data_IF_270092590456
#
_entry.id   IF_270092590456
#
_cell.length_a   1.000
_cell.length_b   1.000
_cell.length_c   1.000
_cell.angle_alpha   90.00
_cell.angle_beta   90.00
_cell.angle_gamma   90.00
#
_symmetry.space_group_name_H-M   'P 1'
#
loop_
_entity.id
_entity.type
_entity.pdbx_description
1 polymer ?
#
# COMPACT_ATOMS: atom_id res chain seq x y z
N UNK A 1 -13.85 -3.86 17.88
CA UNK A 1 -14.09 -4.87 16.84
C UNK A 1 -14.72 -4.26 15.42
N UNK A 2 -13.51 -3.83 14.43
CA UNK A 2 -14.51 -3.59 12.91
C UNK A 2 -14.86 -4.45 12.12
N UNK A 3 -16.52 -4.17 11.68
CA UNK A 3 -16.05 -5.16 10.48
C UNK A 3 -15.39 -5.79 9.32
N UNK A 4 -15.13 -4.56 8.81
CA UNK A 4 -13.82 -4.28 7.69
C UNK A 4 -12.12 -4.38 7.64
N UNK A 5 -12.10 -3.44 8.66
CA UNK A 5 -10.50 -2.84 8.95
C UNK A 5 -10.51 -3.80 10.13
N UNK A 6 -9.82 -4.78 9.76
CA UNK A 6 -9.33 -5.93 10.83
C UNK A 6 -8.33 -6.98 10.52
N UNK A 7 -7.56 -7.58 11.36
CA UNK A 7 -6.66 -8.93 11.44
C UNK A 7 -7.09 -9.79 10.02
N UNK A 8 -8.37 -9.95 10.01
CA UNK A 8 -8.47 -10.80 8.41
C UNK A 8 -8.86 -10.40 7.35
N UNK A 9 -8.27 -8.37 7.41
CA UNK A 9 -8.30 -7.76 6.09
C UNK A 9 -6.74 -7.91 5.83
N UNK A 10 -6.19 -7.24 7.06
CA UNK A 10 -4.84 -7.07 6.94
C UNK A 10 -3.95 -8.59 6.70
N UNK A 11 -4.92 -9.74 7.15
CA UNK A 11 -4.43 -11.01 6.19
C UNK A 11 -4.85 -11.01 5.02
N UNK A 12 -5.55 -11.16 4.22
CA UNK A 12 -5.69 -10.84 3.07
C UNK A 12 -5.19 -9.48 2.18
N UNK A 13 -4.84 -8.96 2.25
CA UNK A 13 -4.16 -7.60 2.04
C UNK A 13 -2.51 -8.09 1.96
N UNK A 14 -2.15 -9.04 2.86
CA UNK A 14 -0.40 -9.65 2.86
C UNK A 14 -0.66 -10.75 2.20
N UNK A 15 -1.60 -11.72 2.12
CA UNK A 15 -1.59 -12.66 0.93
C UNK A 15 -1.89 -12.51 -0.62
N UNK A 16 -2.17 -11.39 -0.75
CA UNK A 16 -2.74 -10.22 -2.13
C UNK A 16 -1.01 -10.06 -2.51
N UNK A 17 -0.46 -9.51 -1.27
CA UNK A 17 1.06 -8.82 -1.22
C UNK A 17 1.67 -10.23 -2.18
N UNK A 18 1.95 -11.31 -1.54
CA UNK A 18 2.83 -12.34 -1.53
C UNK A 18 2.55 -13.06 -3.18
N UNK A 19 1.38 -13.02 -3.07
CA UNK A 19 0.95 -13.33 -4.61
C UNK A 19 1.15 -12.73 -6.07
N UNK A 20 1.28 -11.00 -5.40
CA UNK A 20 1.67 -10.55 -6.58
C UNK A 20 3.39 -10.09 -6.91
N UNK A 21 3.88 -10.56 -5.49
CA UNK A 21 5.35 -10.36 -6.05
C UNK A 21 5.57 -11.63 -6.70
N UNK A 22 4.84 -13.14 -6.17
CA UNK A 22 5.26 -13.83 -7.18
C UNK A 22 5.00 -14.39 -8.59
N UNK A 23 4.08 -13.19 -9.04
CA UNK A 23 4.00 -12.83 -10.23
C UNK A 23 4.46 -11.29 -10.82
N UNK A 24 5.41 -10.97 -10.37
CA UNK A 24 6.21 -10.09 -10.65
C UNK A 24 7.51 -10.93 -11.38
N UNK A 25 7.28 -11.43 -12.81
CA UNK A 25 7.93 -12.10 -13.27
C UNK A 25 8.75 -11.60 -14.44
N UNK A 26 10.09 -11.54 -14.70
CA UNK A 26 10.35 -11.31 -16.37
C UNK A 26 9.40 -11.27 -16.84
N UNK A 27 9.35 -10.51 -18.10
CA UNK A 27 8.94 -11.04 -19.54
C UNK A 27 9.34 -12.46 -19.81
N UNK A 28 8.67 -13.20 -20.90
CA UNK A 28 9.37 -14.47 -21.44
C UNK A 28 10.70 -13.84 -22.40
N UNK A 29 11.63 -14.55 -21.28
CA UNK A 29 12.85 -14.46 -22.16
C UNK A 29 13.34 -15.97 -22.28
N UNK A 30 12.59 -16.48 -23.75
CA UNK A 30 13.08 -17.53 -23.83
C UNK A 30 14.27 -17.69 -25.04
N UNK A 31 14.46 -16.88 -24.62
CA UNK A 31 16.47 -16.97 -25.41
C UNK A 31 17.69 -16.14 -24.88
N UNK A 32 17.29 -15.63 -23.57
CA UNK A 32 18.56 -15.37 -22.77
C UNK A 32 19.63 -16.20 -22.37
N UNK A 33 20.89 -16.41 -22.04
CA UNK A 33 21.68 -17.51 -21.39
C UNK A 33 21.66 -17.00 -20.26
N UNK A 34 21.85 -17.84 -19.21
CA UNK A 34 21.78 -18.20 -18.08
C UNK A 34 22.72 -17.13 -17.12
N UNK A 35 23.47 -16.61 -17.43
CA UNK A 35 24.15 -15.48 -16.64
C UNK A 35 23.78 -13.96 -17.61
N UNK A 36 23.22 -13.84 -18.32
CA UNK A 36 22.64 -12.69 -18.73
C UNK A 36 21.00 -12.47 -17.88
N UNK A 37 20.55 -13.84 -17.82
CA UNK A 37 18.99 -13.94 -17.37
C UNK A 37 19.12 -13.26 -15.62
N UNK A 38 19.63 -13.87 -15.12
CA UNK A 38 20.07 -13.18 -13.61
C UNK A 38 20.10 -11.59 -13.83
N UNK A 39 20.83 -10.62 -14.39
CA UNK A 39 20.50 -8.97 -14.17
C UNK A 39 19.81 -8.84 -15.15
N UNK A 40 19.00 -9.29 -16.29
CA UNK A 40 18.13 -9.03 -17.00
C UNK A 40 16.51 -9.03 -15.93
N UNK A 41 16.48 -10.21 -14.94
CA UNK A 41 15.42 -10.27 -14.02
C UNK A 41 15.66 -9.09 -13.22
N UNK A 42 17.17 -8.53 -12.95
CA UNK A 42 17.16 -7.46 -11.70
C UNK A 42 16.87 -6.30 -12.13
N UNK A 43 17.11 -6.41 -13.82
CA UNK A 43 16.92 -4.55 -14.17
C UNK A 43 15.45 -4.52 -14.86
N UNK A 44 14.71 -5.96 -14.89
CA UNK A 44 13.16 -6.06 -14.69
C UNK A 44 12.21 -5.83 -14.05
N UNK A 45 12.77 -6.88 -12.74
CA UNK A 45 11.98 -6.53 -11.91
C UNK A 45 12.44 -5.24 -10.69
N UNK A 46 13.33 -4.39 -11.36
CA UNK A 46 13.99 -3.00 -10.78
C UNK A 46 14.26 -3.22 -9.13
N UNK A 47 15.35 -4.98 -8.87
CA UNK A 47 15.59 -5.43 -7.95
C UNK A 47 14.97 -5.72 -7.26
N UNK A 48 13.46 -5.71 -6.78
CA UNK A 48 12.27 -5.78 -5.91
C UNK A 48 12.49 -7.20 -5.63
N UNK A 49 12.28 -7.92 -6.73
CA UNK A 49 12.34 -9.41 -6.07
C UNK A 49 13.42 -10.55 -5.76
N UNK A 50 14.63 -9.65 -6.15
CA UNK A 50 16.33 -10.04 -5.70
C UNK A 50 16.20 -9.20 -4.44
N UNK A 51 15.43 -8.28 -3.80
CA UNK A 51 15.65 -7.47 -2.36
C UNK A 51 14.96 -8.48 -1.24
N UNK A 52 15.77 -9.34 -0.16
CA UNK A 52 14.50 -9.81 0.88
C UNK A 52 14.23 -8.80 1.65
N UNK A 53 15.47 -7.89 2.11
CA UNK A 53 14.48 -6.48 2.58
C UNK A 53 13.27 -6.12 1.93
N UNK A 54 13.49 -5.86 1.06
CA UNK A 54 12.04 -5.15 0.56
C UNK A 54 10.92 -5.52 0.39
N UNK A 55 11.06 -7.29 -0.40
CA UNK A 55 10.36 -8.09 -0.28
C UNK A 55 9.28 -7.93 1.92
N UNK A 56 10.38 -8.14 2.61
CA UNK A 56 9.86 -8.52 3.89
C UNK A 56 9.40 -6.97 4.17
N UNK A 57 9.94 -6.41 4.49
CA UNK A 57 9.21 -4.63 4.18
C UNK A 57 7.87 -4.97 4.08
N UNK A 58 7.82 -4.82 2.86
CA UNK A 58 6.17 -4.49 1.92
C UNK A 58 5.28 -5.57 2.83
N UNK A 59 5.99 -6.94 2.76
CA UNK A 59 4.65 -8.08 3.54
C UNK A 59 4.23 -7.37 4.82
N UNK A 60 4.73 -6.88 5.48
CA UNK A 60 5.34 -6.42 7.11
C UNK A 60 4.24 -5.13 6.85
N UNK A 61 4.73 -4.46 5.97
CA UNK A 61 3.57 -3.68 5.73
C UNK A 61 2.21 -3.38 5.74
N UNK A 62 1.95 -4.68 4.08
CA UNK A 62 0.60 -4.64 4.48
C UNK A 62 -0.47 -5.39 5.99
N UNK A 63 0.80 -6.24 6.73
CA UNK A 63 0.38 -6.96 7.80
C UNK A 63 -0.37 -5.37 8.89
N UNK A 64 0.56 -4.53 8.97
CA UNK A 64 0.23 -3.59 9.82
C UNK A 64 -0.46 -2.32 9.30
N UNK A 65 -0.44 -2.41 8.09
CA UNK A 65 -1.15 -0.89 7.55
C UNK A 65 -2.56 0.05 8.23
N UNK A 66 -3.51 -1.05 8.68
CA UNK A 66 -4.82 -0.94 9.51
C UNK A 66 -4.80 -0.95 10.84
N UNK A 67 -3.39 -1.10 11.32
CA UNK A 67 -3.21 -1.53 12.51
C UNK A 67 -4.11 -0.17 13.79
N UNK A 68 -5.15 -0.98 14.79
CA UNK A 68 -5.36 -0.32 15.50
C UNK A 68 -6.71 0.97 14.27
N UNK A 69 -7.03 0.45 13.33
CA UNK A 69 -8.31 1.30 12.55
C UNK A 69 -9.40 1.90 13.67
N UNK A 70 -10.04 2.84 13.17
CA UNK A 70 -11.34 3.43 14.12
C UNK A 70 -12.39 3.22 13.38
N UNK A 71 -12.23 2.43 12.07
CA UNK A 71 -13.81 2.12 11.20
C UNK A 71 -14.57 3.61 10.78
N UNK A 72 -13.97 4.61 11.14
CA UNK A 72 -13.58 5.99 9.86
C UNK A 72 -12.88 5.94 9.39
N UNK A 73 -13.30 7.03 8.34
CA UNK A 73 -11.87 7.52 7.36
C UNK A 73 -11.38 9.07 7.92
N UNK A 74 -10.26 9.27 7.55
CA UNK A 74 -9.32 10.03 7.81
C UNK A 74 -9.78 11.19 8.01
N UNK A 75 -10.88 12.07 7.11
CA UNK A 75 -11.66 12.97 6.85
C UNK A 75 -12.57 13.41 8.64
N UNK A 76 -13.20 12.05 8.76
CA UNK A 76 -13.85 11.93 9.61
C UNK A 76 -12.99 12.40 11.33
N UNK A 77 -11.94 12.01 11.73
CA UNK A 77 -10.83 12.17 12.29
C UNK A 77 -10.72 13.01 12.48
N UNK A 78 -10.47 13.96 11.65
CA UNK A 78 -10.42 15.69 12.02
C UNK A 78 -11.05 16.19 12.22
N UNK A 79 -12.34 16.01 11.81
CA UNK A 79 -13.64 16.55 12.14
C UNK A 79 -13.63 16.36 14.03
N UNK A 80 -13.55 15.51 14.36
CA UNK A 80 -13.48 14.50 15.69
C UNK A 80 -12.34 15.40 16.64
N UNK A 81 -11.47 16.23 15.70
CA UNK A 81 -10.58 16.60 16.91
C UNK A 81 -10.12 15.66 17.96
N UNK A 82 -9.35 14.33 17.11
CA UNK A 82 -9.11 13.42 18.15
C UNK A 82 -7.30 13.60 18.50
N UNK A 83 -6.82 12.96 19.40
CA UNK A 83 -5.54 13.51 19.89
C UNK A 83 -4.62 13.40 18.42
N UNK A 84 -4.82 12.32 17.90
CA UNK A 84 -4.20 11.54 16.74
C UNK A 84 -3.99 12.70 16.11
N UNK A 85 -5.00 13.49 15.19
CA UNK A 85 -5.64 14.25 14.18
C UNK A 85 -4.19 15.69 14.86
N UNK A 86 -4.27 15.21 15.71
CA UNK A 86 -3.20 17.01 16.45
C UNK A 86 -1.62 16.69 15.68
N UNK A 87 -1.53 15.29 16.62
CA UNK A 87 0.11 14.98 16.65
C UNK A 87 0.40 14.62 15.29
N UNK A 88 -0.35 14.13 14.38
CA UNK A 88 -0.60 14.10 12.79
C UNK A 88 -0.28 15.04 11.91
N UNK A 89 -1.03 16.56 12.40
CA UNK A 89 -0.73 17.34 11.72
C UNK A 89 -2.70 17.53 10.48
N UNK A 90 -2.91 16.35 11.20
CA UNK A 90 -4.37 16.18 10.20
C UNK A 90 -3.72 15.11 8.99
N UNK A 91 -2.99 14.96 8.46
CA UNK A 91 -2.28 13.97 7.21
C UNK A 91 -2.30 12.55 7.47
N UNK A 92 -2.85 11.76 6.98
CA UNK A 92 -2.68 10.35 6.70
C UNK A 92 -2.47 9.47 8.18
N UNK A 93 -3.84 10.24 8.75
CA UNK A 93 -4.09 9.82 10.68
C UNK A 93 -3.83 8.26 10.69
N UNK A 94 -4.91 7.40 10.25
CA UNK A 94 -4.75 6.27 10.76
C UNK A 94 -3.33 5.67 10.03
N UNK A 95 -2.74 5.64 8.61
CA UNK A 95 -1.44 5.50 8.36
C UNK A 95 -0.25 5.44 8.97
N UNK A 96 -0.19 6.57 10.03
CA UNK A 96 0.84 6.82 10.40
C UNK A 96 0.51 6.43 11.57
N UNK A 97 -0.67 6.46 12.41
CA UNK A 97 -0.88 5.37 13.72
C UNK A 97 -0.56 4.34 13.81
N UNK A 98 -0.48 3.43 13.02
CA UNK A 98 -0.68 2.01 12.12
C UNK A 98 1.09 1.83 12.50
N UNK A 99 1.88 2.60 11.31
CA UNK A 99 3.43 2.47 11.96
C UNK A 99 3.85 2.63 12.82
N UNK A 100 3.44 4.05 13.84
CA UNK A 100 3.99 4.35 15.11
C UNK A 100 3.39 3.08 16.18
N UNK A 101 2.29 2.83 15.97
CA UNK A 101 1.68 1.57 16.74
C UNK A 101 2.84 0.11 16.44
N UNK A 102 2.77 -0.41 15.50
CA UNK A 102 3.91 -1.22 15.16
C UNK A 102 5.14 -1.44 15.23
N UNK A 103 5.44 -0.14 14.93
CA UNK A 103 6.99 0.43 14.93
C UNK A 103 7.40 0.67 16.43
N UNK A 104 7.05 1.14 17.24
CA UNK A 104 6.86 1.08 19.05
C UNK A 104 6.65 -0.46 19.53
N UNK A 105 6.31 -1.38 19.14
CA UNK A 105 5.87 -3.39 19.11
C UNK A 105 7.50 -3.41 19.28
N UNK A 106 7.63 -3.39 17.31
CA UNK A 106 9.07 -3.36 17.14
C UNK A 106 9.95 -3.15 18.04
N UNK A 107 10.35 -2.17 18.15
CA UNK A 107 11.08 -1.47 19.36
C UNK A 107 11.36 -2.26 20.85
N UNK A 108 10.48 -3.39 21.09
CA UNK A 108 10.54 -3.38 22.45
C UNK A 108 11.75 -4.78 22.28
N UNK A 109 12.11 -4.77 23.82
CA UNK A 109 13.29 -6.18 24.38
C UNK A 109 13.22 -7.28 22.92
N UNK A 110 12.03 -7.70 23.59
CA UNK A 110 11.45 -9.19 22.95
C UNK A 110 11.83 -9.31 21.64
N UNK A 111 12.14 -8.56 20.74
CA UNK A 111 12.08 -8.42 19.07
C UNK A 111 13.67 -7.89 19.09
N UNK A 112 15.05 -8.01 19.36
CA UNK A 112 16.11 -8.09 19.57
C UNK A 112 16.71 -8.56 18.69
N UNK A 113 16.01 -9.56 18.52
CA UNK A 113 16.90 -10.75 17.84
C UNK A 113 15.91 -10.84 15.95
N UNK A 114 15.00 -10.62 16.11
CA UNK A 114 14.32 -10.16 14.72
C UNK A 114 15.13 -8.80 14.15
N UNK A 115 15.06 -7.64 14.90
CA UNK A 115 15.66 -6.16 14.57
C UNK A 115 17.40 -7.00 14.04
N UNK A 116 18.09 -7.19 14.80
CA UNK A 116 19.12 -8.19 14.14
C UNK A 116 19.46 -8.71 13.10
N UNK A 117 18.28 -9.66 12.58
CA UNK A 117 17.98 -10.40 11.69
C UNK A 117 17.88 -9.25 10.36
N UNK A 118 16.80 -8.37 10.54
CA UNK A 118 16.86 -7.49 9.42
C UNK A 118 17.34 -6.49 8.86
N UNK A 119 18.16 -5.73 9.47
CA UNK A 119 19.30 -4.65 9.93
C UNK A 119 20.50 -4.96 10.83
N UNK A 120 22.12 -4.64 10.02
CA UNK A 120 22.99 -4.95 10.77
C UNK A 120 23.52 -3.64 11.09
N UNK A 121 23.48 -2.76 10.20
CA UNK A 121 24.18 -1.12 10.02
C UNK A 121 22.63 0.14 10.27
N UNK A 122 23.24 1.16 10.26
CA UNK A 122 22.48 2.67 10.33
C UNK A 122 21.24 2.69 9.42
N UNK A 123 21.84 2.44 8.06
CA UNK A 123 21.62 2.67 6.82
C UNK A 123 20.68 1.70 6.43
N UNK A 124 21.26 0.18 7.13
CA UNK A 124 19.50 -0.74 7.05
C UNK A 124 18.39 -0.32 7.55
N UNK A 125 18.88 0.20 8.30
CA UNK A 125 17.71 0.40 9.73
C UNK A 125 16.95 1.76 8.84
N UNK A 126 17.81 2.79 8.61
CA UNK A 126 17.03 4.11 8.02
C UNK A 126 16.36 3.50 6.73
N UNK A 127 16.80 2.49 5.80
CA UNK A 127 16.24 1.85 4.56
C UNK A 127 15.24 1.04 5.07
N UNK A 128 15.15 0.35 5.97
CA UNK A 128 13.97 -0.55 6.11
C UNK A 128 13.27 0.38 6.80
N UNK A 129 13.14 1.37 8.14
CA UNK A 129 12.16 2.12 8.26
C UNK A 129 11.45 3.19 6.74
N UNK A 130 12.24 3.65 5.81
CA UNK A 130 12.03 3.95 4.75
C UNK A 130 10.79 3.47 4.23
N UNK A 131 11.32 2.51 3.75
CA UNK A 131 10.07 1.09 3.09
C UNK A 131 8.86 1.31 4.18
N UNK A 132 9.25 0.42 5.14
CA UNK A 132 7.94 0.63 5.92
C UNK A 132 6.77 1.55 5.75
N UNK A 133 7.36 2.83 6.08
CA UNK A 133 6.28 3.93 6.48
C UNK A 133 6.09 4.59 4.82
N UNK A 134 6.67 4.65 3.68
CA UNK A 134 6.32 4.72 2.50
C UNK A 134 5.32 3.89 1.89
N UNK A 135 5.33 2.90 2.01
CA UNK A 135 4.40 1.32 1.60
C UNK A 135 3.39 1.61 2.29
N UNK A 136 3.08 1.33 3.71
CA UNK A 136 1.81 2.14 4.72
C UNK A 136 1.19 3.99 4.27
N UNK A 137 2.10 4.65 4.09
CA UNK A 137 1.35 5.89 4.10
C UNK A 137 0.81 6.03 1.95
N UNK A 138 1.21 4.89 1.38
CA UNK A 138 0.83 4.85 0.01
C UNK A 138 -0.74 4.32 0.47
N UNK A 139 -1.09 3.60 1.32
CA UNK A 139 -2.85 3.19 1.31
C UNK A 139 -3.30 4.05 1.85
N UNK A 140 -2.78 5.78 2.06
CA UNK A 140 -4.24 6.80 2.09
C UNK A 140 -4.04 7.28 0.59
N UNK A 141 -5.13 6.95 0.06
CA UNK A 141 -5.45 7.29 -1.59
C UNK A 141 -6.02 8.62 -1.77
N UNK A 142 -6.61 9.24 -0.48
CA UNK A 142 -7.52 10.06 -0.32
C UNK A 142 -6.73 11.40 -0.08
N UNK A 143 -5.26 11.47 0.71
CA UNK A 143 -4.94 12.44 0.62
C UNK A 143 -4.59 13.21 -0.55
N UNK A 144 -4.64 14.06 -1.21
CA UNK A 144 -4.69 14.79 -2.47
C UNK A 144 -3.18 15.39 -2.42
N UNK A 145 -1.97 15.40 -1.51
CA UNK A 145 -0.75 15.89 -1.36
C UNK A 145 0.25 14.62 -1.51
N UNK A 146 -0.16 13.41 -1.48
CA UNK A 146 0.53 11.80 -1.59
C UNK A 146 0.12 11.80 -3.14
N UNK A 147 -1.68 11.81 -3.53
CA UNK A 147 -1.96 11.43 -5.40
C UNK A 147 -1.25 12.71 -6.01
N UNK A 148 -0.85 13.69 -5.49
CA UNK A 148 0.20 14.64 -6.52
C UNK A 148 1.15 14.04 -6.77
N UNK A 149 2.13 13.80 -5.30
CA UNK A 149 3.38 13.70 -5.57
C UNK A 149 3.50 12.31 -6.40
N UNK A 150 2.66 11.25 -6.10
CA UNK A 150 2.91 9.97 -6.88
C UNK A 150 2.58 9.93 -8.61
N UNK A 151 1.39 11.07 -8.56
CA UNK A 151 1.15 11.05 -10.42
C UNK A 151 2.16 11.82 -10.74
N UNK A 152 2.84 12.71 -10.21
CA UNK A 152 3.98 13.55 -10.75
C UNK A 152 5.63 12.67 -10.89
N UNK A 153 5.58 11.32 -9.89
CA UNK A 153 6.26 10.59 -9.89
C UNK A 153 6.09 9.31 -10.86
N UNK A 154 4.79 8.86 -11.39
CA UNK A 154 4.35 8.31 -12.74
C UNK A 154 5.02 8.90 -14.05
N UNK A 155 4.52 9.88 -13.70
CA UNK A 155 4.48 11.11 -15.06
C UNK A 155 5.90 11.01 -15.51
N UNK A 156 6.81 11.22 -14.30
CA UNK A 156 8.66 11.53 -14.77
C UNK A 156 9.35 9.90 -14.68
N UNK A 157 9.28 9.06 -14.53
CA UNK A 157 8.73 7.53 -14.57
C UNK A 157 8.63 6.62 -15.96
N UNK A 158 7.38 7.13 -16.56
CA UNK A 158 6.69 6.49 -17.45
C UNK A 158 6.02 7.07 -18.69
N UNK A 159 6.09 8.95 -18.48
CA UNK A 159 5.97 9.67 -19.52
C UNK A 159 7.51 9.69 -20.71
N UNK A 160 7.16 9.51 -22.02
CA UNK A 160 8.32 9.40 -22.71
C UNK A 160 8.74 10.80 -23.52
N UNK A 161 7.92 11.43 -22.78
CA UNK A 161 8.43 13.08 -22.89
C UNK A 161 9.16 13.48 -22.08
N UNK A 162 9.49 13.14 -20.43
CA UNK A 162 10.06 13.79 -19.96
C UNK A 162 11.36 12.87 -19.08
N UNK A 163 11.83 12.26 -19.58
CA UNK A 163 13.11 11.58 -19.35
C UNK A 163 14.18 12.82 -19.48
N UNK A 164 14.45 13.45 -17.93
CA UNK A 164 15.22 14.30 -17.54
C UNK A 164 16.96 13.62 -17.56
N UNK A 165 17.75 14.33 -18.47
CA UNK A 165 19.26 14.06 -18.43
C UNK A 165 19.66 14.27 -17.40
N UNK A 166 19.20 14.44 -16.20
CA UNK A 166 20.49 14.63 -15.01
C UNK A 166 19.51 13.45 -13.99
N UNK A 167 19.16 12.63 -14.10
CA UNK A 167 19.30 11.01 -13.13
C UNK A 167 19.97 10.03 -13.06
N UNK A 168 20.45 9.83 -12.21
CA UNK A 168 21.29 8.25 -12.48
C UNK A 168 20.69 7.37 -12.72
N UNK A 169 21.11 5.88 -13.48
CA UNK A 169 20.53 5.37 -13.65
C UNK A 169 19.99 4.38 -12.50
N UNK A 170 20.88 4.30 -11.52
CA UNK A 170 20.33 4.07 -10.15
C UNK A 170 19.05 4.93 -9.59
N UNK A 171 18.83 5.82 -9.91
CA UNK A 171 17.91 6.81 -9.06
C UNK A 171 16.22 6.52 -9.80
N UNK A 172 16.64 6.19 -11.34
CA UNK A 172 15.30 6.17 -12.27
C UNK A 172 15.41 4.22 -11.81
N UNK A 173 15.92 3.26 -11.43
CA UNK A 173 15.60 1.82 -11.26
C UNK A 173 15.12 2.59 -10.00
N UNK A 174 15.57 2.71 -8.65
CA UNK A 174 14.93 3.13 -7.62
C UNK A 174 13.88 3.84 -7.60
N UNK A 175 13.16 4.86 -8.23
CA UNK A 175 12.00 5.40 -8.48
C UNK A 175 11.00 4.63 -8.86
N UNK A 176 11.12 3.59 -9.98
CA UNK A 176 10.06 2.69 -10.98
C UNK A 176 10.31 1.42 -9.37
N UNK A 177 10.86 1.16 -8.93
CA UNK A 177 11.00 0.09 -7.86
C UNK A 177 9.80 1.14 -6.72
N UNK A 178 9.85 1.98 -6.62
CA UNK A 178 8.87 2.50 -5.40
C UNK A 178 7.50 2.71 -5.77
N UNK A 179 8.11 2.94 -6.90
CA UNK A 179 6.21 3.26 -8.12
C UNK A 179 5.35 1.71 -7.94
N UNK A 180 6.11 0.73 -8.08
CA UNK A 180 5.55 -0.26 -8.25
C UNK A 180 5.32 -1.15 -7.06
N UNK A 181 6.10 -0.65 -6.07
CA UNK A 181 5.81 -1.06 -4.55
C UNK A 181 4.42 -0.51 -3.98
N UNK A 182 4.32 0.86 -4.04
CA UNK A 182 2.83 1.57 -3.94
C UNK A 182 1.73 1.21 -4.77
N UNK A 183 1.93 0.65 -6.31
CA UNK A 183 1.01 0.42 -6.67
C UNK A 183 0.72 -1.10 -5.88
N UNK A 184 1.48 -2.01 -5.72
CA UNK A 184 1.36 -3.53 -5.21
C UNK A 184 0.37 -3.34 -4.33
N UNK A 185 0.80 -2.32 -3.42
CA UNK A 185 0.41 -2.69 -1.83
C UNK A 185 -1.08 -1.84 -2.12
N UNK A 186 -1.66 -0.61 -2.86
CA UNK A 186 -2.58 -0.32 -3.16
C UNK A 186 -3.50 -0.92 -3.70
N UNK A 187 -2.87 -2.00 -4.52
CA UNK A 187 -3.67 -2.91 -5.90
C UNK A 187 -4.02 -3.98 -4.45
N UNK A 188 -3.24 -4.37 -3.79
CA UNK A 188 -3.50 -5.64 -2.42
C UNK A 188 -4.57 -5.13 -2.06
N UNK A 189 -4.45 -3.57 -1.15
CA UNK A 189 -5.43 -3.80 -0.21
C UNK A 189 -7.07 -3.88 -0.80
N UNK A 190 -7.11 -2.99 -2.19
CA UNK A 190 -8.56 -3.33 -2.46
C UNK A 190 -8.78 -4.56 -3.58
N UNK A 191 -7.96 -5.14 -3.08
CA UNK A 191 -7.66 -6.88 -4.34
C UNK A 191 -9.13 -7.81 -4.21
N UNK A 192 -10.06 -7.27 -2.90
CA UNK A 192 -11.15 -7.84 -2.95
C UNK A 192 -12.19 -7.78 -4.02
N UNK A 193 -11.81 -6.25 -4.57
CA UNK A 193 -12.89 -5.60 -5.50
C UNK A 193 -12.80 -6.34 -7.33
N UNK A 194 -11.39 -7.16 -6.95
CA UNK A 194 -11.21 -7.30 -8.50
C UNK A 194 -10.93 -9.35 -8.68
N UNK A 195 -11.57 -9.89 -7.34
CA UNK A 195 -11.70 -11.36 -7.27
C UNK A 195 -12.82 -11.55 -7.56
N UNK A 196 -12.90 -13.22 -7.54
CA UNK A 196 -14.12 -13.58 -7.60
C UNK A 196 -15.66 -12.77 -6.69
N UNK A 197 -16.96 -13.20 -7.79
CA UNK A 197 -17.96 -12.50 -7.18
C UNK A 197 -18.13 -12.40 -5.22
N UNK A 198 -18.02 -13.88 -5.10
CA UNK A 198 -18.41 -14.38 -3.66
C UNK A 198 -17.62 -13.57 -2.88
N UNK A 199 -16.17 -13.09 -3.03
CA UNK A 199 -15.41 -12.83 -2.05
C UNK A 199 -15.70 -11.39 -2.49
N UNK A 200 -15.70 -10.97 -3.31
CA UNK A 200 -16.20 -8.89 -3.36
C UNK A 200 -17.34 -9.11 -2.67
N UNK A 201 -18.31 -9.57 -2.88
CA UNK A 201 -19.63 -9.24 -1.67
C UNK A 201 -19.28 -9.57 -0.71
N UNK A 202 -18.72 -10.53 -0.02
CA UNK A 202 -17.98 -10.77 1.06
C UNK A 202 -17.40 -9.90 1.79
N UNK A 203 -16.57 -9.25 1.39
CA UNK A 203 -15.54 -7.84 1.84
C UNK A 203 -16.63 -6.65 1.80
N UNK A 204 -17.03 -6.30 0.71
CA UNK A 204 -18.00 -5.85 0.12
C UNK A 204 -19.42 -5.06 1.41
N UNK A 205 -19.58 -6.62 1.96
CA UNK A 205 -21.02 -6.51 2.76
C UNK A 205 -19.99 -6.11 4.06
N UNK A 206 -18.48 -6.54 4.84
CA UNK A 206 -17.77 -5.93 5.67
C UNK A 206 -17.91 -4.14 5.43
N UNK A 207 -17.57 -3.74 4.30
CA UNK A 207 -17.37 -2.41 4.35
C UNK A 207 -18.78 -1.86 4.56
N UNK A 208 -19.69 -2.35 4.01
CA UNK A 208 -20.93 -1.30 3.97
C UNK A 208 -21.23 -1.50 5.56
N UNK A 209 -21.05 -2.71 6.54
CA UNK A 209 -21.59 -2.87 8.30
C UNK A 209 -20.24 -1.89 8.40
N UNK A 210 -19.47 -1.63 8.38
CA UNK A 210 -18.23 -0.58 9.43
C UNK A 210 -19.08 0.67 9.07
N UNK A 211 -19.19 1.11 7.46
CA UNK A 211 -19.44 2.31 7.14
C UNK A 211 -21.19 2.53 8.13
N UNK A 212 -21.92 1.68 7.98
CA UNK A 212 -23.45 1.42 8.49
C UNK A 212 -23.10 2.03 10.15
N UNK A 213 -22.41 1.37 10.86
CA UNK A 213 -21.92 1.63 12.29
C UNK A 213 -21.48 2.66 12.50
N UNK A 214 -20.36 3.28 11.13
CA UNK A 214 -20.04 4.56 11.44
C UNK A 214 -21.12 5.60 11.88
N UNK A 215 -22.20 5.38 10.65
CA UNK A 215 -23.54 6.28 10.59
C UNK A 215 -24.76 6.03 12.16
N UNK A 216 -24.76 4.74 12.36
CA UNK A 216 -25.53 4.84 13.16
C UNK A 216 -25.21 5.18 14.49
N UNK A 217 -23.60 5.44 14.98
CA UNK A 217 -22.98 6.00 15.92
C UNK A 217 -22.81 7.68 15.97
N UNK A 218 -23.31 8.15 15.18
CA UNK A 218 -23.13 9.42 14.53
C UNK A 218 -21.52 9.73 14.36
N UNK A 219 -21.05 9.01 14.11
CA UNK A 219 -19.54 8.97 12.99
C UNK A 219 -19.69 9.20 11.78
N UNK A 220 -20.77 9.66 11.05
CA UNK A 220 -20.68 9.69 9.62
C UNK A 220 -21.72 10.25 9.44
N UNK A 221 -22.26 11.64 8.55
CA UNK A 221 -23.32 12.26 8.46
C UNK A 221 -23.92 11.12 6.95
N UNK A 222 -23.40 10.31 6.34
CA UNK A 222 -23.92 9.36 5.09
C UNK A 222 -24.34 8.20 5.93
N UNK A 223 -25.65 8.09 5.57
CA UNK A 223 -26.17 6.66 5.93
C UNK A 223 -25.81 5.82 4.10
N UNK A 224 -24.86 4.87 4.67
CA UNK A 224 -24.63 4.01 3.26
C UNK A 224 -25.35 3.38 2.39
N UNK A 225 -26.54 2.78 3.31
CA UNK A 225 -28.38 1.92 2.40
C UNK A 225 -28.62 3.22 1.37
N UNK A 226 -28.09 4.41 1.33
CA UNK A 226 -29.10 4.89 0.20
C UNK A 226 -28.51 5.57 -0.75
N UNK A 227 -27.11 5.31 -0.86
CA UNK A 227 -26.23 5.21 -2.24
C UNK A 227 -25.24 4.51 -2.26
N UNK A 228 -25.37 3.12 -1.49
CA UNK A 228 -24.72 2.17 -1.71
C UNK A 228 -24.17 1.67 -3.63
N UNK A 229 -24.90 1.56 -3.94
CA UNK A 229 -24.62 0.52 -5.43
C UNK A 229 -24.14 2.17 -6.34
N UNK A 230 -24.65 2.98 -6.16
CA UNK A 230 -24.00 4.36 -7.28
C UNK A 230 -22.10 4.45 -6.70
N UNK A 231 -22.25 4.65 -5.28
CA UNK A 231 -20.84 4.92 -4.58
C UNK A 231 -20.10 3.46 -5.27
N UNK A 232 -20.59 2.32 -5.18
CA UNK A 232 -20.00 1.26 -5.65
C UNK A 232 -19.33 1.54 -7.00
N UNK A 233 -20.32 1.68 -7.82
CA UNK A 233 -20.33 2.18 -9.84
C UNK A 233 -18.99 2.71 -9.59
N UNK A 234 -18.90 4.36 -8.78
CA UNK A 234 -18.45 5.37 -8.93
C UNK A 234 -16.67 5.23 -8.42
N UNK A 235 -16.51 4.01 -7.17
CA UNK A 235 -15.15 3.47 -6.91
C UNK A 235 -14.31 3.00 -8.26
N UNK A 236 -15.49 1.93 -8.60
CA UNK A 236 -14.94 1.26 -10.00
C UNK A 236 -14.71 1.89 -10.89
N UNK A 237 -15.29 3.11 -11.42
CA UNK A 237 -15.11 3.97 -12.41
C UNK A 237 -13.87 4.88 -12.32
N UNK A 238 -13.55 5.82 -10.91
CA UNK A 238 -12.78 6.65 -10.49
C UNK A 238 -11.77 5.52 -9.85
N UNK A 239 -11.45 4.76 -9.69
CA UNK A 239 -10.40 4.08 -8.51
C UNK A 239 -10.35 2.90 -9.34
N UNK A 240 -10.74 1.59 -9.67
CA UNK A 240 -10.04 0.56 -8.77
C UNK A 240 -9.85 0.35 -10.38
N UNK A 241 -10.74 0.66 -11.93
CA UNK A 241 -10.41 0.39 -13.14
C UNK A 241 -9.20 1.42 -13.76
N UNK A 242 -8.91 2.56 -13.53
CA UNK A 242 -7.31 3.54 -13.28
C UNK A 242 -5.99 2.58 -13.08
N UNK A 243 -6.43 1.92 -11.43
CA UNK A 243 -5.36 1.19 -11.20
C UNK A 243 -5.32 -0.19 -11.42
N UNK A 244 -6.32 -0.53 -11.77
CA UNK A 244 -5.63 -2.08 -12.53
C UNK A 244 -4.92 -1.65 -14.23
N UNK A 245 -5.83 -1.05 -14.82
CA UNK A 245 -4.87 -0.23 -16.03
C UNK A 245 -2.97 -0.05 -15.98
N UNK A 246 -3.20 0.79 -14.74
CA UNK A 246 -1.87 1.08 -14.45
C UNK A 246 -0.76 0.04 -13.92
N UNK A 247 -1.28 -1.12 -13.17
CA UNK A 247 -0.77 -2.27 -12.76
C UNK A 247 -0.27 -3.13 -14.22
N UNK A 248 -1.01 -3.03 -15.20
CA UNK A 248 -0.63 -3.68 -16.66
C UNK A 248 0.52 -2.92 -17.26
N UNK A 249 0.85 -1.36 -17.01
CA UNK A 249 1.76 -0.96 -17.28
C UNK A 249 3.42 -0.66 -16.49
N UNK A 250 2.86 -1.60 -15.60
CA UNK A 250 3.96 -1.20 -14.71
C UNK A 250 5.06 -2.96 -14.81
#
# INVERSE_FOLDING_TARGET
DNPFHNFEHASHVTMSVVKLFSRIVAPDLDHVADTELARSLHDHTYGITSDPLTQFAVILSALIHDADHPGVPNTQLIKEGSGMADVYANKSIAEQNSVDLAWALLMKHQYKELRQALYVTEKEFKRFRQLVVNTVLATDIMDKGLKTLRNSRWDKAFSLEQQSVADSPRDEINRKATIVIEHLIQASDVAHTMQHWHIYRKWNARLFDEMYKAYLSGRSDVDPSQNWYQGEIGFFDFYIIPLAKKLKDC
#
